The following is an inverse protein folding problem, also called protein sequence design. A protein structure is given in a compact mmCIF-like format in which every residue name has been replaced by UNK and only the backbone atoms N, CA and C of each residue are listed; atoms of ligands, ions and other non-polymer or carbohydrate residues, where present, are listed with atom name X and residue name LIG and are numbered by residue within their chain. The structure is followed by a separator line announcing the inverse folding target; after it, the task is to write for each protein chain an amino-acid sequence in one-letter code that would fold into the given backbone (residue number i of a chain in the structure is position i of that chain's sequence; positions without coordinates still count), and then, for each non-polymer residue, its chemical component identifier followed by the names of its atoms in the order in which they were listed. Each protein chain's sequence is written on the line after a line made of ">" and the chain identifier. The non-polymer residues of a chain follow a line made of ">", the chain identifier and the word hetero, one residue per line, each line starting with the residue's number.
data_IF_347207077149
#
_entry.id   IF_347207077149
#
_cell.length_a   1.000
_cell.length_b   1.000
_cell.length_c   1.000
_cell.angle_alpha   90.00
_cell.angle_beta   90.00
_cell.angle_gamma   90.00
#
_symmetry.space_group_name_H-M   'P 1'
#
loop_
_entity.id
_entity.type
_entity.pdbx_description
1 polymer ?
#
# COMPACT_ATOMS: atom_id res chain seq x y z
N UNK A 1 -7.16 12.10 0.50
CA UNK A 1 -6.20 12.48 1.22
C UNK A 1 -5.49 11.91 2.00
N UNK A 2 -4.33 11.01 2.58
CA UNK A 2 -4.63 10.79 3.80
C UNK A 2 -4.36 11.76 4.87
N UNK A 3 -5.10 11.40 5.93
CA UNK A 3 -5.21 12.26 7.05
C UNK A 3 -4.25 12.45 7.73
N UNK A 4 -3.13 12.99 8.17
CA UNK A 4 -2.53 13.50 8.80
C UNK A 4 -2.21 12.17 10.44
N UNK A 5 -1.75 11.34 9.93
CA UNK A 5 -1.47 10.44 11.50
C UNK A 5 -1.76 9.04 10.55
N UNK A 6 -2.11 8.42 9.58
CA UNK A 6 -2.37 6.98 8.73
C UNK A 6 -0.96 6.48 8.70
N UNK A 7 -0.02 7.56 8.31
CA UNK A 7 1.32 6.47 8.12
C UNK A 7 1.79 6.18 9.95
N UNK A 8 1.49 6.99 11.06
CA UNK A 8 2.10 6.73 12.25
C UNK A 8 1.41 5.61 13.06
N UNK A 9 -0.09 5.34 12.36
CA UNK A 9 -0.54 4.04 13.46
C UNK A 9 -0.13 2.92 13.06
N UNK A 10 0.11 2.40 14.26
CA UNK A 10 0.82 1.16 14.59
C UNK A 10 -0.28 0.07 13.63
N UNK A 11 0.20 -0.79 12.59
CA UNK A 11 -0.31 -0.89 11.56
C UNK A 11 -1.25 -0.93 10.33
N UNK A 12 -0.96 0.66 10.13
CA UNK A 12 -1.80 1.32 8.66
C UNK A 12 -1.15 1.30 7.93
N UNK A 13 0.18 0.99 7.57
CA UNK A 13 1.35 1.14 6.34
C UNK A 13 1.09 -0.81 6.17
N UNK A 14 1.15 -1.27 5.20
CA UNK A 14 1.88 -2.78 4.76
C UNK A 14 2.84 -2.38 3.51
N UNK A 15 3.68 -3.31 3.74
CA UNK A 15 4.73 -3.67 2.55
C UNK A 15 4.01 -4.73 1.11
N UNK A 16 4.57 -4.60 0.05
CA UNK A 16 4.12 -4.96 -1.03
C UNK A 16 4.10 -6.68 -0.75
N UNK A 17 5.07 -7.34 0.42
CA UNK A 17 4.83 -8.55 0.87
C UNK A 17 4.03 -9.00 1.45
N UNK A 18 3.60 -7.80 2.28
CA UNK A 18 2.48 -7.97 3.04
C UNK A 18 1.20 -7.42 2.37
N UNK A 19 0.84 -6.87 1.58
CA UNK A 19 -0.24 -6.71 1.13
C UNK A 19 -0.45 -7.95 0.25
N UNK A 20 0.07 -8.54 -0.49
CA UNK A 20 0.11 -10.01 -1.31
C UNK A 20 -0.57 -11.01 -0.42
N UNK A 21 0.49 -11.17 1.09
CA UNK A 21 0.02 -12.27 1.53
C UNK A 21 -1.53 -12.12 2.20
N UNK A 22 -1.47 -10.99 3.01
CA UNK A 22 -3.02 -10.42 3.24
C UNK A 22 -4.48 -10.60 2.61
N UNK A 23 -4.30 -9.84 1.48
CA UNK A 23 -5.00 -9.49 0.24
C UNK A 23 -4.78 -10.15 -1.12
N UNK A 24 -4.18 -10.75 -1.42
CA UNK A 24 -4.05 -11.77 -2.36
C UNK A 24 -3.61 -10.74 -3.51
N UNK A 25 -3.23 -9.58 -3.25
CA UNK A 25 -2.75 -8.42 -4.64
C UNK A 25 -1.40 -8.61 -4.87
N UNK A 26 -1.46 -8.51 -6.40
CA UNK A 26 0.08 -8.18 -6.94
C UNK A 26 0.34 -7.27 -7.00
N UNK A 27 2.18 -7.56 -7.06
CA UNK A 27 2.73 -6.52 -6.81
C UNK A 27 2.46 -4.93 -8.07
N UNK A 28 1.91 -6.11 -8.63
CA UNK A 28 1.64 -5.27 -10.36
C UNK A 28 0.32 -4.23 -10.08
N UNK A 29 -0.47 -4.95 -9.16
CA UNK A 29 -1.86 -4.46 -8.89
C UNK A 29 -1.55 -3.15 -7.76
N UNK A 30 -0.41 -3.13 -7.04
CA UNK A 30 0.08 -1.44 -6.11
C UNK A 30 0.60 -0.87 -7.20
N UNK A 31 1.78 -1.15 -7.54
CA UNK A 31 2.02 -0.75 -8.37
C UNK A 31 1.20 0.11 -9.49
N UNK A 32 0.01 -0.79 -10.02
CA UNK A 32 -0.82 0.00 -11.20
C UNK A 32 -1.64 1.09 -10.19
N UNK A 33 -2.32 0.91 -8.75
CA UNK A 33 -2.65 1.44 -8.32
C UNK A 33 -2.33 3.14 -7.73
N UNK A 34 -0.81 3.04 -7.67
CA UNK A 34 0.42 4.09 -7.60
C UNK A 34 0.55 5.13 -9.09
N UNK A 35 0.37 4.26 -9.79
CA UNK A 35 0.21 4.88 -11.17
C UNK A 35 -1.18 5.62 -11.45
N UNK A 36 -1.98 5.51 -10.84
CA UNK A 36 -3.40 6.01 -11.52
C UNK A 36 -3.57 6.88 -10.23
N UNK A 37 -2.52 6.99 -9.26
CA UNK A 37 -2.65 8.11 -8.17
C UNK A 37 -3.63 7.68 -7.00
N UNK A 38 -3.84 6.60 -6.65
CA UNK A 38 -5.18 5.98 -6.10
C UNK A 38 -4.50 5.62 -4.71
N UNK A 39 -3.04 4.82 -4.73
CA UNK A 39 -2.18 4.26 -3.79
C UNK A 39 -1.31 5.47 -3.50
N UNK A 40 -1.01 5.95 -2.19
CA UNK A 40 0.19 6.19 -1.76
C UNK A 40 1.43 5.62 -1.81
N UNK A 41 2.38 5.56 -1.69
CA UNK A 41 3.15 4.99 -1.35
C UNK A 41 4.97 5.58 -1.10
N UNK A 42 5.43 4.87 -0.39
CA UNK A 42 6.87 5.56 0.14
C UNK A 42 7.79 4.10 0.22
N UNK A 43 9.09 4.76 -0.41
CA UNK A 43 9.82 3.73 -0.55
C UNK A 43 10.94 3.92 0.66
N UNK A 44 10.85 2.79 0.98
CA UNK A 44 12.00 2.86 2.30
C UNK A 44 12.86 1.67 2.30
N UNK A 45 13.54 1.65 2.41
CA UNK A 45 15.29 0.78 3.04
C UNK A 45 15.33 0.46 4.36
N UNK A 46 14.57 -1.62 4.63
CA UNK A 46 15.53 -1.83 5.49
C UNK A 46 16.26 -2.66 5.88
N UNK A 47 17.96 -2.06 6.04
CA UNK A 47 18.66 -3.28 6.22
C UNK A 47 19.58 -3.47 4.56
N UNK A 48 19.32 -2.27 3.67
CA UNK A 48 19.42 -2.34 2.14
C UNK A 48 18.74 -2.77 1.27
N UNK A 49 17.84 -3.64 1.93
CA UNK A 49 16.32 -3.79 1.21
C UNK A 49 15.69 -3.12 0.78
N UNK A 50 15.18 -2.56 -0.29
CA UNK A 50 14.13 -1.71 -0.69
C UNK A 50 12.88 -2.32 -0.68
N UNK A 51 12.25 -1.77 -0.04
CA UNK A 51 10.67 -1.95 0.54
C UNK A 51 9.67 -0.80 -0.33
N UNK A 52 8.60 -1.15 -0.90
CA UNK A 52 7.52 -0.53 -0.67
C UNK A 52 6.37 -0.69 0.28
N UNK A 53 6.25 0.57 1.00
CA UNK A 53 5.19 0.72 1.87
C UNK A 53 3.94 1.74 1.03
N UNK A 54 2.84 0.95 1.63
CA UNK A 54 1.76 1.83 1.02
C UNK A 54 0.75 1.95 2.36
N UNK A 55 -0.54 2.79 2.19
CA UNK A 55 -1.14 2.54 3.14
C UNK A 55 -2.46 1.29 2.84
N UNK A 56 -2.47 0.59 4.18
CA UNK A 56 -3.78 -0.36 4.07
C UNK A 56 -5.05 0.33 4.04
N UNK A 57 -5.50 1.08 3.94
CA UNK A 57 -6.47 1.73 3.83
C UNK A 57 -6.62 2.46 2.59
N UNK A 58 -5.87 2.74 1.95
CA UNK A 58 -5.79 3.07 0.84
C UNK A 58 -5.93 2.06 -0.45
N UNK A 59 -5.53 0.77 0.22
CA UNK A 59 -5.25 -0.60 -0.78
C UNK A 59 -6.59 -1.27 -0.37
N UNK A 60 -7.34 -1.43 0.78
CA UNK A 60 -8.79 -1.84 0.84
C UNK A 60 -9.80 -1.22 -0.22
N UNK A 61 -9.53 0.15 -0.07
CA UNK A 61 -10.01 1.12 -0.75
C UNK A 61 -9.95 0.91 -2.24
N UNK A 62 -8.48 0.87 -2.78
CA UNK A 62 -8.57 0.90 -3.96
C UNK A 62 -9.03 -0.83 -4.33
N UNK A 63 -8.96 -1.76 -3.91
CA UNK A 63 -9.81 -3.49 -3.75
C UNK A 63 -11.12 -3.03 -4.02
N UNK A 64 -11.63 -2.41 -3.25
CA UNK A 64 -13.15 -1.96 -3.26
C UNK A 64 -13.69 -1.44 -4.79
N UNK A 65 -12.69 -0.51 -4.74
CA UNK A 65 -12.88 0.36 -5.79
C UNK A 65 -13.02 -0.52 -8.06
N UNK A 66 -12.23 -1.76 -7.70
CA UNK A 66 -11.87 -2.20 -8.76
C UNK A 66 -12.28 -3.84 -8.89
N UNK A 67 -12.87 -4.29 -7.27
CA UNK A 67 -13.44 -5.13 -7.41
C UNK A 67 -14.98 -5.21 -6.90
N UNK A 68 -15.22 -4.09 -6.46
CA UNK A 68 -16.53 -3.67 -6.22
C UNK A 68 -18.00 -3.05 -7.31
#
# INVERSE_FOLDING_TARGET
>A
MAEYGEWNRKGATLSDVTAKAEYDVSRDFIVKGIQTGKLEYRDGAIWGNPYLRVLRSQLERYIAEELG
#
